data_IF_274179960974
#
_entry.id   IF_274179960974
#
_cell.length_a   1.000
_cell.length_b   1.000
_cell.length_c   1.000
_cell.angle_alpha   90.00
_cell.angle_beta   90.00
_cell.angle_gamma   90.00
#
_symmetry.space_group_name_H-M   'P 1'
#
loop_
_entity.id
_entity.type
_entity.pdbx_description
1 polymer ?
#
# COMPACT_ATOMS: atom_id res chain seq x y z
N UNK A 1 6.47 9.92 5.13
CA UNK A 1 5.03 10.06 4.45
C UNK A 1 4.50 11.39 4.44
N UNK A 2 4.59 12.22 5.83
CA UNK A 2 3.97 13.33 6.23
C UNK A 2 4.26 14.53 5.49
N UNK A 3 5.85 14.88 5.05
CA UNK A 3 6.45 15.51 3.92
C UNK A 3 5.90 15.64 2.76
N UNK A 4 5.85 14.62 1.97
CA UNK A 4 4.83 14.14 0.51
C UNK A 4 3.48 14.83 0.43
N UNK A 5 2.33 14.34 1.77
CA UNK A 5 1.41 14.51 1.68
C UNK A 5 1.22 16.12 2.05
N UNK A 6 2.06 16.80 3.01
CA UNK A 6 2.42 18.61 2.56
C UNK A 6 2.66 18.85 1.63
N UNK A 7 2.97 18.48 1.00
CA UNK A 7 3.38 19.11 -0.45
C UNK A 7 2.25 18.98 -1.90
N UNK A 8 1.96 17.85 -1.44
CA UNK A 8 0.94 17.44 -2.36
C UNK A 8 -0.82 18.05 -2.26
N UNK A 9 -1.01 18.24 -0.77
CA UNK A 9 -2.17 18.80 -0.62
C UNK A 9 -2.70 19.92 -1.34
N UNK A 10 -1.61 20.89 -1.61
CA UNK A 10 -2.25 22.23 -1.96
C UNK A 10 -2.86 21.98 -3.50
N UNK A 11 -1.92 20.92 -4.40
CA UNK A 11 -2.41 20.29 -5.50
C UNK A 11 -3.85 19.64 -5.55
N UNK A 12 -3.79 19.02 -4.45
CA UNK A 12 -5.37 17.62 -4.16
C UNK A 12 -6.38 18.68 -4.08
N UNK A 13 -6.32 19.87 -3.53
CA UNK A 13 -7.21 20.86 -2.88
C UNK A 13 -7.59 21.52 -3.83
N UNK A 14 -7.53 21.62 -4.89
CA UNK A 14 -7.07 22.51 -6.18
C UNK A 14 -8.26 21.74 -6.90
N UNK A 15 -7.32 20.29 -6.89
CA UNK A 15 -8.26 19.29 -7.63
C UNK A 15 -9.73 19.03 -7.51
N UNK A 16 -9.76 18.74 -6.08
CA UNK A 16 -10.95 18.60 -5.47
C UNK A 16 -11.80 19.44 -5.90
N UNK A 17 -11.67 20.96 -5.61
CA UNK A 17 -12.72 21.84 -6.02
C UNK A 17 -13.26 21.87 -7.54
N UNK A 18 -12.26 21.48 -8.53
CA UNK A 18 -13.24 21.25 -10.00
C UNK A 18 -13.49 19.98 -10.39
N UNK A 19 -13.86 18.86 -9.48
CA UNK A 19 -14.12 17.81 -9.55
C UNK A 19 -15.75 17.84 -9.86
N UNK A 20 -16.23 17.90 -10.92
CA UNK A 20 -17.86 17.64 -11.27
C UNK A 20 -18.30 16.26 -10.73
N UNK A 21 -19.90 16.43 -10.58
CA UNK A 21 -20.46 15.06 -9.72
C UNK A 21 -20.23 14.01 -10.95
N UNK A 22 -19.85 14.32 -11.88
CA UNK A 22 -19.86 12.85 -13.40
C UNK A 22 -18.37 12.51 -12.92
N UNK A 23 -17.20 13.17 -12.68
CA UNK A 23 -16.27 13.00 -12.38
C UNK A 23 -15.90 11.87 -11.33
N UNK A 24 -16.65 12.63 -10.05
CA UNK A 24 -17.43 11.88 -8.77
C UNK A 24 -17.73 10.19 -8.86
N UNK A 25 -18.72 10.18 -9.67
CA UNK A 25 -19.76 9.00 -9.79
C UNK A 25 -18.64 8.02 -11.19
N UNK A 26 -17.82 8.88 -11.80
CA UNK A 26 -16.65 8.04 -12.35
C UNK A 26 -15.23 6.96 -11.89
N UNK A 27 -15.25 7.88 -10.53
CA UNK A 27 -14.37 7.32 -9.70
C UNK A 27 -14.98 6.62 -9.01
N UNK A 28 -16.21 6.17 -8.15
CA UNK A 28 -16.90 5.95 -7.89
C UNK A 28 -16.88 4.40 -8.53
N UNK A 29 -17.31 4.18 -9.50
CA UNK A 29 -16.88 3.30 -10.76
C UNK A 29 -15.91 2.41 -11.16
N UNK A 30 -14.99 3.33 -11.13
CA UNK A 30 -13.50 2.81 -11.02
C UNK A 30 -13.07 2.09 -9.59
N UNK A 31 -13.91 2.71 -8.41
CA UNK A 31 -13.57 1.90 -7.34
C UNK A 31 -14.14 0.64 -7.48
N UNK A 32 -15.15 0.33 -7.74
CA UNK A 32 -16.11 -0.75 -7.55
C UNK A 32 -15.34 -2.15 -8.81
N UNK A 33 -14.92 -1.52 -9.76
CA UNK A 33 -14.06 -2.15 -11.24
C UNK A 33 -13.22 -2.88 -10.22
N UNK A 34 -12.52 -1.92 -9.39
CA UNK A 34 -10.74 -2.18 -8.97
C UNK A 34 -10.83 -3.26 -7.67
N UNK A 35 -12.51 -2.93 -6.83
CA UNK A 35 -12.22 -3.84 -6.10
C UNK A 35 -12.96 -5.02 -6.21
N UNK A 36 -13.70 -5.50 -7.73
CA UNK A 36 -13.83 -6.91 -8.27
C UNK A 36 -12.55 -7.39 -8.50
N UNK A 37 -11.64 -7.16 -9.25
CA UNK A 37 -10.64 -7.15 -9.47
C UNK A 37 -9.56 -7.65 -8.29
N UNK A 38 -9.51 -6.90 -7.02
CA UNK A 38 -9.03 -7.10 -6.23
C UNK A 38 -9.56 -8.16 -5.53
N UNK A 39 -10.84 -8.94 -5.60
CA UNK A 39 -11.35 -9.95 -4.52
C UNK A 39 -11.08 -11.48 -5.77
N UNK A 40 -11.24 -11.21 -6.75
CA UNK A 40 -10.82 -12.05 -7.61
C UNK A 40 -9.38 -12.71 -7.52
N UNK A 41 -8.74 -11.35 -7.20
CA UNK A 41 -6.97 -11.63 -6.87
C UNK A 41 -6.57 -12.29 -5.38
N UNK A 42 -7.42 -12.24 -4.62
CA UNK A 42 -7.03 -12.07 -3.00
C UNK A 42 -8.49 -12.94 -2.29
N UNK A 43 -9.49 -12.70 -2.33
CA UNK A 43 -10.52 -13.60 -1.48
C UNK A 43 -10.98 -15.10 -2.07
N UNK A 44 -10.94 -14.91 -3.61
CA UNK A 44 -11.63 -15.98 -4.31
C UNK A 44 -10.44 -17.05 -4.82
N UNK A 45 -9.65 -16.94 -4.59
CA UNK A 45 -8.21 -18.06 -4.80
C UNK A 45 -8.91 -18.86 -3.60
N UNK A 46 -8.35 -20.39 -3.76
CA UNK A 46 -8.48 -21.14 -2.60
C UNK A 46 -7.24 -20.90 -2.19
N UNK A 47 -7.10 -21.29 -0.40
CA UNK A 47 -6.06 -21.31 0.61
C UNK A 47 -4.81 -21.80 0.04
N UNK A 48 -4.71 -22.65 -1.03
CA UNK A 48 -3.31 -23.06 -1.18
C UNK A 48 -2.72 -22.25 -2.68
N UNK A 49 -3.84 -21.43 -3.67
CA UNK A 49 -3.46 -20.50 -4.73
C UNK A 49 -3.01 -19.11 -3.28
N UNK A 50 -3.70 -18.69 -3.09
CA UNK A 50 -3.33 -17.75 -1.80
C UNK A 50 -1.66 -17.74 -1.35
N UNK A 51 -1.91 -19.14 -0.82
CA UNK A 51 -0.55 -19.00 0.04
C UNK A 51 0.57 -19.07 -1.33
N UNK A 52 0.69 -19.73 -2.25
CA UNK A 52 1.49 -19.87 -3.62
C UNK A 52 1.64 -18.05 -3.74
N UNK A 53 0.37 -17.78 -4.61
CA UNK A 53 0.64 -16.49 -4.79
C UNK A 53 1.47 -15.30 -3.91
N UNK A 54 1.08 -15.46 -2.73
CA UNK A 54 1.91 -14.50 -1.27
C UNK A 54 3.21 -15.23 -1.19
N UNK A 55 3.68 -16.34 -1.70
CA UNK A 55 5.03 -16.64 -1.83
C UNK A 55 6.02 -16.05 -2.95
N UNK A 56 5.11 -16.56 -4.04
CA UNK A 56 5.83 -15.66 -5.34
C UNK A 56 5.70 -14.81 -5.23
N UNK A 57 4.89 -13.78 -4.98
CA UNK A 57 4.95 -11.83 -4.72
C UNK A 57 6.19 -11.91 -3.68
N UNK A 58 6.38 -12.53 -2.52
CA UNK A 58 7.44 -12.31 -1.28
C UNK A 58 9.34 -12.44 -2.30
N UNK A 59 8.74 -13.43 -3.06
CA UNK A 59 9.61 -14.01 -3.37
C UNK A 59 10.10 -13.09 -4.60
N UNK A 60 9.34 -13.07 -5.37
CA UNK A 60 9.92 -11.62 -6.26
C UNK A 60 10.63 -10.28 -5.52
N UNK A 61 10.09 -9.87 -4.68
CA UNK A 61 10.68 -8.67 -4.02
C UNK A 61 11.42 -8.69 -3.18
N UNK A 62 11.52 -10.04 -2.63
CA UNK A 62 13.41 -10.64 -2.29
C UNK A 62 14.63 -10.63 -3.61
N UNK A 63 14.20 -11.36 -4.20
CA UNK A 63 15.07 -11.26 -5.60
C UNK A 63 15.59 -10.35 -6.11
N UNK A 64 14.15 -9.12 -6.19
CA UNK A 64 15.03 -7.67 -6.68
C UNK A 64 16.18 -6.93 -5.86
N UNK A 65 15.95 -7.07 -5.21
CA UNK A 65 17.25 -6.87 -3.80
C UNK A 65 18.72 -7.86 -3.84
N UNK A 66 18.49 -8.91 -3.27
CA UNK A 66 19.19 -9.82 -3.19
C UNK A 66 19.65 -10.52 -4.53
N UNK A 67 19.32 -10.59 -5.76
CA UNK A 67 19.28 -11.78 -6.48
C UNK A 67 18.58 -12.98 -6.29
N UNK A 68 18.72 -14.16 -7.05
CA UNK A 68 18.37 -15.33 -7.21
C UNK A 68 18.55 -16.02 -5.54
N UNK A 69 17.45 -16.13 -5.01
CA UNK A 69 16.98 -16.84 -3.60
C UNK A 69 17.75 -18.41 -3.71
N UNK A 70 18.15 -18.88 -2.76
CA UNK A 70 18.50 -20.17 -2.62
C UNK A 70 17.45 -20.83 -1.90
N UNK A 71 17.43 -22.60 -1.70
CA UNK A 71 16.57 -23.17 -0.79
C UNK A 71 16.38 -22.81 0.58
N UNK A 72 17.76 -22.64 1.32
CA UNK A 72 17.42 -22.53 2.78
C UNK A 72 17.06 -21.46 3.18
N UNK A 73 17.22 -20.22 1.57
CA UNK A 73 15.89 -18.45 1.91
C UNK A 73 14.91 -18.85 1.49
N UNK A 74 14.49 -19.66 0.66
CA UNK A 74 13.28 -19.72 0.02
C UNK A 74 12.41 -20.46 1.52
N UNK A 75 12.88 -21.51 2.11
CA UNK A 75 12.59 -21.80 3.26
C UNK A 75 12.29 -20.98 4.71
N UNK A 76 13.09 -20.41 4.30
CA UNK A 76 12.89 -19.24 5.72
C UNK A 76 11.44 -18.33 5.31
N UNK A 77 11.30 -18.06 3.63
CA UNK A 77 10.19 -17.32 3.14
C UNK A 77 8.54 -18.13 3.63
N UNK A 78 8.72 -19.36 3.23
CA UNK A 78 8.09 -20.24 2.95
C UNK A 78 7.20 -20.62 4.48
N UNK A 79 8.53 -20.43 5.39
CA UNK A 79 7.89 -20.57 6.92
C UNK A 79 7.36 -19.17 7.57
N UNK A 80 7.73 -18.47 7.05
CA UNK A 80 7.14 -16.60 7.39
C UNK A 80 6.06 -16.66 6.94
N UNK A 81 5.54 -16.93 5.70
CA UNK A 81 3.99 -17.11 5.41
C UNK A 81 3.23 -17.66 6.09
N UNK A 82 3.75 -18.83 6.04
CA UNK A 82 2.64 -20.18 7.03
C UNK A 82 2.04 -19.96 8.09
N UNK A 83 2.92 -19.11 8.89
CA UNK A 83 3.17 -17.80 10.82
C UNK A 83 1.97 -17.35 10.32
N UNK A 84 2.33 -16.44 8.72
CA UNK A 84 1.56 -15.16 9.01
C UNK A 84 -0.11 -14.65 9.79
N UNK A 85 -0.05 -14.24 10.55
CA UNK A 85 -1.70 -13.61 10.73
C UNK A 85 -2.70 -12.54 9.30
N UNK A 86 -1.89 -12.56 8.12
CA UNK A 86 -2.12 -11.95 6.59
C UNK A 86 -3.78 -12.30 6.92
N UNK A 87 -4.88 -11.44 6.10
CA UNK A 87 -6.18 -11.82 6.60
C UNK A 87 -6.64 -10.85 5.19
N UNK A 88 -6.80 -11.65 3.88
CA UNK A 88 -7.36 -10.45 2.77
C UNK A 88 -8.50 -9.83 3.40
N UNK A 89 -9.39 -10.45 4.54
CA UNK A 89 -11.03 -9.79 4.51
C UNK A 89 -10.90 -8.75 4.69
N UNK A 90 -10.07 -8.94 6.00
CA UNK A 90 -9.23 -7.42 7.10
C UNK A 90 -9.09 -6.27 5.79
N UNK A 91 -8.03 -6.48 5.10
CA UNK A 91 -7.34 -5.86 4.05
C UNK A 91 -8.37 -5.42 3.26
N UNK A 92 -9.65 -5.98 2.56
CA UNK A 92 -10.59 -5.46 1.88
C UNK A 92 -11.30 -4.58 2.47
N UNK A 93 -11.91 -4.81 3.74
CA UNK A 93 -12.71 -4.03 4.87
C UNK A 93 -12.14 -2.49 4.76
N UNK A 94 -10.94 -2.31 4.90
CA UNK A 94 -10.49 -1.14 4.78
C UNK A 94 -10.26 -0.47 3.91
N UNK A 95 -9.95 -1.07 2.53
CA UNK A 95 -9.74 -1.09 1.55
C UNK A 95 -11.43 0.39 0.87
N UNK A 96 -12.10 -0.99 1.42
CA UNK A 96 -14.01 0.15 0.99
C UNK A 96 -14.04 0.69 1.60
N UNK A 97 -13.61 0.95 3.26
CA UNK A 97 -13.74 2.25 3.76
C UNK A 97 -13.08 3.07 3.65
N UNK A 98 -12.18 3.07 2.89
CA UNK A 98 -11.31 4.72 3.01
C UNK A 98 -11.43 5.28 1.24
N UNK A 99 -12.41 3.99 0.34
CA UNK A 99 -12.88 4.59 -0.75
C UNK A 99 -14.36 5.67 -0.26
N UNK A 100 -14.94 4.47 0.04
CA UNK A 100 -16.09 5.32 0.74
C UNK A 100 -16.16 6.71 1.29
N UNK A 101 -15.31 6.90 2.53
CA UNK A 101 -14.93 8.09 2.94
C UNK A 101 -14.05 9.29 1.72
N UNK A 102 -13.49 8.63 1.19
CA UNK A 102 -13.13 9.32 0.25
C UNK A 102 -14.17 10.12 -0.92
N UNK A 103 -15.24 9.78 -1.25
CA UNK A 103 -16.50 9.93 -1.95
C UNK A 103 -17.27 10.26 -1.13
N UNK A 104 -17.33 10.48 0.08
CA UNK A 104 -18.45 11.27 0.89
C UNK A 104 -17.55 12.50 1.28
N UNK A 105 -15.75 12.68 1.24
CA UNK A 105 -15.24 14.14 1.07
C UNK A 105 -15.71 15.00 0.51
N UNK A 106 -15.63 14.21 -1.28
CA UNK A 106 -15.23 14.86 -2.70
C UNK A 106 -16.63 15.59 -2.58
N UNK A 107 -17.97 14.38 -2.02
CA UNK A 107 -19.26 15.26 -2.21
C UNK A 107 -19.35 16.38 -1.51
N UNK A 108 -18.73 16.03 -0.20
CA UNK A 108 -18.86 17.61 0.28
C UNK A 108 -18.50 18.36 -0.08
N UNK A 109 -17.19 18.37 -0.91
CA UNK A 109 -16.28 19.40 -1.47
C UNK A 109 -16.73 20.54 -2.14
N UNK A 110 -18.08 19.34 -2.90
CA UNK A 110 -18.78 19.46 -4.27
C UNK A 110 -20.09 20.53 -3.77
N UNK A 111 -20.34 20.41 -2.69
CA UNK A 111 -21.57 21.16 -1.97
C UNK A 111 -21.03 22.56 -2.41
N UNK A 112 -20.00 23.01 -2.04
CA UNK A 112 -19.53 24.49 -1.92
C UNK A 112 -17.94 24.60 -2.52
N UNK A 113 -17.93 24.75 -3.60
CA UNK A 113 -16.75 24.41 -4.38
C UNK A 113 -15.74 25.83 -4.08
N UNK A 114 -16.50 26.80 -3.51
CA UNK A 114 -15.74 28.44 -3.27
C UNK A 114 -15.18 28.40 -1.99
N UNK A 115 -15.26 27.72 -1.11
CA UNK A 115 -14.87 27.02 0.45
C UNK A 115 -13.56 26.35 0.24
N UNK A 116 -12.55 27.09 0.00
CA UNK A 116 -11.45 26.29 -0.11
C UNK A 116 -10.49 26.17 1.18
N UNK A 117 -10.53 26.95 2.53
CA UNK A 117 -10.87 26.39 3.72
C UNK A 117 -11.03 25.17 4.14
N UNK A 118 -12.50 25.22 3.98
CA UNK A 118 -13.26 23.83 4.33
C UNK A 118 -12.84 22.86 3.37
N UNK A 119 -12.26 23.02 2.13
CA UNK A 119 -12.20 21.51 1.29
C UNK A 119 -10.76 21.44 1.50
N UNK A 120 -10.15 21.76 2.12
CA UNK A 120 -8.66 22.20 2.41
C UNK A 120 -8.68 21.12 4.13
N UNK A 121 -9.47 21.47 4.77
CA UNK A 121 -9.66 20.96 6.36
C UNK A 121 -10.58 19.56 6.12
N UNK A 122 -11.63 19.32 5.50
CA UNK A 122 -11.83 17.84 4.63
C UNK A 122 -10.76 16.58 4.27
N UNK A 123 -9.98 17.68 3.12
CA UNK A 123 -9.13 16.78 2.44
C UNK A 123 -8.15 16.44 3.58
N UNK A 124 -7.77 17.26 4.64
CA UNK A 124 -6.63 16.81 5.89
C UNK A 124 -7.11 15.09 6.71
N UNK A 125 -8.25 15.61 6.93
CA UNK A 125 -9.10 15.12 7.55
C UNK A 125 -9.00 13.27 7.46
N UNK A 126 -9.47 13.22 6.03
CA UNK A 126 -9.51 12.38 4.97
C UNK A 126 -7.86 12.08 4.95
N UNK A 127 -6.81 12.23 4.30
CA UNK A 127 -5.68 11.52 4.60
C UNK A 127 -4.92 11.50 6.41
N UNK A 128 -5.55 12.19 7.20
CA UNK A 128 -5.23 11.40 8.30
C UNK A 128 -5.78 10.19 8.84
N UNK A 129 -7.32 9.63 8.21
CA UNK A 129 -7.90 8.73 8.53
C UNK A 129 -7.35 7.67 7.19
N UNK A 130 -6.69 8.07 6.39
CA UNK A 130 -5.89 6.96 5.24
C UNK A 130 -4.74 6.58 5.85
N UNK A 131 -4.09 6.86 6.51
CA UNK A 131 -3.08 7.06 6.76
C UNK A 131 -2.79 6.05 8.07
N UNK A 132 -4.21 6.61 9.00
CA UNK A 132 -3.87 5.87 10.31
C UNK A 132 -5.99 5.69 10.51
N UNK A 133 -5.98 4.27 10.35
CA UNK A 133 -7.17 3.72 10.13
C UNK A 133 -8.16 3.98 11.58
N UNK A 134 -9.63 5.25 11.40
CA UNK A 134 -10.31 4.92 12.49
C UNK A 134 -10.55 3.38 13.51
N UNK A 135 -10.45 2.57 12.85
CA UNK A 135 -10.57 0.99 13.41
C UNK A 135 -9.75 0.53 14.24
N UNK A 136 -9.86 0.98 15.07
CA UNK A 136 -8.80 0.16 15.85
C UNK A 136 -8.39 -1.00 16.08
N UNK A 137 -9.47 -2.05 15.83
CA UNK A 137 -8.99 -3.07 15.70
C UNK A 137 -8.45 -3.93 14.12
N UNK A 138 -8.21 -2.71 13.04
CA UNK A 138 -7.62 -2.59 12.27
C UNK A 138 -6.11 -2.17 12.33
N UNK A 139 -6.41 -1.43 13.44
CA UNK A 139 -5.13 -0.65 13.12
C UNK A 139 -3.86 -1.91 14.37
N UNK A 140 -4.34 -2.59 14.95
CA UNK A 140 -4.27 -3.64 15.88
C UNK A 140 -3.34 -4.40 14.80
N UNK A 141 -4.22 -5.09 14.16
CA UNK A 141 -3.51 -5.81 12.70
C UNK A 141 -3.20 -5.36 12.04
N UNK A 142 -2.92 -4.21 11.34
CA UNK A 142 -2.09 -3.48 10.65
C UNK A 142 -0.34 -3.31 11.30
N UNK A 143 -0.72 -3.30 12.40
CA UNK A 143 0.80 -3.01 13.56
C UNK A 143 1.57 -4.46 13.61
N UNK A 144 0.34 -5.82 13.53
CA UNK A 144 1.02 -7.20 13.40
C UNK A 144 1.81 -7.38 12.44
N UNK A 145 0.66 -6.99 11.18
CA UNK A 145 1.29 -7.44 10.02
C UNK A 145 3.19 -6.75 9.70
N UNK A 146 2.92 -5.17 10.52
CA UNK A 146 4.33 -4.52 9.88
C UNK A 146 5.10 -5.49 11.21
N UNK A 147 5.19 -6.05 12.17
CA UNK A 147 5.91 -6.85 12.90
C UNK A 147 6.52 -8.17 12.33
N UNK A 148 5.70 -8.63 12.35
CA UNK A 148 5.82 -9.99 11.18
C UNK A 148 6.64 -9.86 9.90
N UNK A 149 6.02 -8.90 9.50
CA UNK A 149 6.86 -7.79 8.30
C UNK A 149 8.71 -7.90 8.54
N UNK A 150 9.06 -7.26 9.53
CA UNK A 150 10.02 -6.91 10.19
C UNK A 150 11.09 -7.97 10.48
N UNK A 151 10.21 -8.95 11.12
CA UNK A 151 10.46 -10.35 11.60
C UNK A 151 11.24 -11.24 10.42
N UNK A 152 10.30 -10.83 9.29
CA UNK A 152 10.43 -12.14 8.11
C UNK A 152 12.06 -11.46 7.47
N UNK A 153 12.00 -9.86 7.62
CA UNK A 153 12.74 -8.98 6.62
C UNK A 153 13.94 -9.60 7.44
N UNK A 154 14.50 -9.73 8.68
CA UNK A 154 15.75 -9.95 9.08
C UNK A 154 16.34 -11.49 9.37
N UNK A 155 14.82 -12.22 9.37
CA UNK A 155 15.58 -13.66 8.98
C UNK A 155 16.11 -13.79 8.03
N UNK A 156 15.13 -13.42 6.93
CA UNK A 156 15.93 -13.44 5.31
C UNK A 156 16.72 -13.14 5.69
N UNK A 157 17.36 -11.29 5.72
CA UNK A 157 18.66 -10.95 5.72
C UNK A 157 19.96 -11.84 6.26
N UNK A 158 19.43 -12.43 7.63
CA UNK A 158 20.27 -12.99 7.99
C UNK A 158 20.55 -14.60 7.49
N UNK A 159 20.32 -15.03 6.28
CA UNK A 159 20.18 -16.00 5.82
C UNK A 159 20.74 -15.88 4.39
N UNK A 160 21.21 -14.52 3.95
CA UNK A 160 21.96 -13.97 2.83
C UNK A 160 23.30 -14.11 2.74
N UNK A 161 23.20 -14.83 1.58
CA UNK A 161 25.39 -14.50 1.38
C UNK A 161 26.21 -13.13 1.26
N UNK A 162 27.40 -13.45 1.24
CA UNK A 162 28.05 -12.12 1.49
C UNK A 162 27.95 -11.29 -0.15
N UNK A 163 27.55 -12.32 -1.08
CA UNK A 163 27.63 -11.65 -2.70
C UNK A 163 26.25 -11.51 -2.77
N UNK A 164 24.91 -11.97 -1.80
CA UNK A 164 23.69 -11.37 -1.63
C UNK A 164 23.71 -10.16 -1.15
N UNK A 165 23.84 -9.83 -0.57
CA UNK A 165 24.29 -8.71 0.17
C UNK A 165 24.98 -7.23 -0.28
N UNK A 166 26.07 -7.41 -1.47
CA UNK A 166 26.84 -6.84 -2.42
C UNK A 166 25.69 -6.33 -3.03
N UNK A 167 24.91 -7.73 -4.02
CA UNK A 167 23.91 -7.35 -4.33
C UNK A 167 22.88 -6.23 -4.13
N UNK A 168 22.14 -6.82 -2.96
CA UNK A 168 21.51 -5.72 -2.38
C UNK A 168 22.39 -3.71 -2.58
N UNK A 169 23.08 -4.09 -1.77
CA UNK A 169 23.75 -2.61 -1.75
C UNK A 169 23.71 -1.70 -3.73
N UNK A 170 24.28 -2.49 -4.56
CA UNK A 170 24.35 -2.63 -5.93
C UNK A 170 22.74 -1.91 -6.12
N UNK A 171 21.63 -2.54 -6.05
CA UNK A 171 20.15 -2.75 -6.32
C UNK A 171 19.90 -1.43 -5.71
N UNK A 172 20.29 -0.90 -4.36
CA UNK A 172 19.96 0.55 -3.55
C UNK A 172 20.62 1.28 -4.06
N UNK A 173 22.07 1.37 -4.42
CA UNK A 173 22.43 2.19 -5.28
C UNK A 173 21.78 2.62 -6.88
N UNK A 174 21.58 1.77 -7.16
CA UNK A 174 20.67 2.17 -8.56
C UNK A 174 19.40 2.72 -8.08
N UNK A 175 18.74 2.26 -7.46
CA UNK A 175 17.20 3.39 -6.61
C UNK A 175 17.70 4.63 -6.11
N UNK A 176 18.90 5.09 -5.63
CA UNK A 176 19.35 6.20 -5.18
C UNK A 176 19.96 7.29 -6.49
N UNK A 177 20.62 6.82 -7.53
CA UNK A 177 20.73 6.81 -8.60
C UNK A 177 19.45 7.56 -9.59
N UNK A 178 18.09 6.87 -9.73
CA UNK A 178 16.84 6.93 -10.22
C UNK A 178 16.23 8.14 -9.59
N UNK A 179 16.30 8.31 -8.38
CA UNK A 179 15.55 9.35 -7.67
C UNK A 179 16.55 10.38 -7.30
N UNK A 180 17.95 10.46 -7.72
CA UNK A 180 18.24 12.16 -7.88
C UNK A 180 18.18 12.21 -9.71
N UNK A 181 18.16 11.17 -10.83
CA UNK A 181 17.80 11.90 -11.67
C UNK A 181 16.67 12.31 -11.89
N UNK A 182 15.39 11.65 -11.28
CA UNK A 182 13.90 11.82 -11.36
C UNK A 182 13.68 13.41 -10.22
N UNK A 183 14.50 13.73 -9.72
CA UNK A 183 14.55 15.00 -8.62
C UNK A 183 15.34 15.95 -9.46
N UNK A 184 15.76 15.89 -10.55
CA UNK A 184 16.60 17.07 -11.37
C UNK A 184 15.90 17.23 -12.80
N UNK A 185 14.88 16.51 -13.13
CA UNK A 185 13.42 16.34 -14.04
C UNK A 185 12.82 17.48 -13.56
#
# INVERSE_FOLDING_TARGET
LDKVLAQAEPKLVTLALQLTDAQIRNLEKKQADSNADWKKEWLEPSPEQLREQRYKRHLSRAEMFYGTLEEPQKAVLRAALARSSFDPQRNYAERVRRQKDLLQVLQKVAQDRNNTEQARALLRGYMARFATSPDAAYQRYAQTQVEEGCETFSRMHNATTAGQRLKAVQSLKGYEQDFWLLAAQ
#
